data_IF_768046394243
#
_entry.id   IF_768046394243
#
_cell.length_a   1.000
_cell.length_b   1.000
_cell.length_c   1.000
_cell.angle_alpha   90.00
_cell.angle_beta   90.00
_cell.angle_gamma   90.00
#
_symmetry.space_group_name_H-M   'P 1'
#
loop_
_entity.id
_entity.type
_entity.pdbx_description
1 polymer ?
#
# COMPACT_ATOMS: atom_id res chain seq x y z
N UNK A 1 66.83 -7.56 11.08
CA UNK A 1 66.67 -6.63 10.22
C UNK A 1 66.43 -6.13 8.68
N UNK A 2 64.83 -6.74 9.16
CA UNK A 2 64.22 -5.31 8.76
C UNK A 2 64.74 -4.81 7.43
N UNK A 3 63.38 -4.70 6.68
CA UNK A 3 62.67 -3.24 6.10
C UNK A 3 61.64 -4.04 5.22
N UNK A 4 60.53 -3.77 6.12
CA UNK A 4 59.14 -3.89 5.23
C UNK A 4 59.23 -2.33 4.65
N UNK A 5 59.67 -2.46 3.28
CA UNK A 5 59.16 -0.99 2.54
C UNK A 5 57.70 -1.56 2.35
N UNK A 6 57.16 -0.49 3.28
CA UNK A 6 55.51 0.04 3.69
C UNK A 6 55.42 1.29 2.14
N UNK A 7 55.30 0.57 0.82
CA UNK A 7 54.39 1.17 -0.30
C UNK A 7 53.30 1.74 0.49
N UNK A 8 53.07 2.49 1.01
CA UNK A 8 51.63 3.30 1.23
C UNK A 8 51.24 3.63 0.27
N UNK A 9 50.38 3.06 -0.80
CA UNK A 9 50.02 3.45 -1.87
C UNK A 9 49.04 4.89 -1.29
N UNK A 10 49.62 5.88 -1.83
CA UNK A 10 48.86 7.35 -1.92
C UNK A 10 48.21 7.14 -2.92
N UNK A 11 46.86 6.66 -2.39
CA UNK A 11 45.59 6.63 -3.04
C UNK A 11 45.54 7.90 -3.13
N UNK A 12 46.27 9.41 -4.25
CA UNK A 12 45.82 10.40 -4.95
C UNK A 12 44.60 9.98 -5.45
N UNK A 13 42.86 10.21 -4.86
CA UNK A 13 41.82 10.56 -6.04
C UNK A 13 42.45 11.11 -6.73
N UNK A 14 42.88 10.84 -7.82
CA UNK A 14 42.34 11.73 -9.08
C UNK A 14 41.36 11.78 -9.61
N UNK A 15 41.11 14.07 -9.40
CA UNK A 15 39.65 14.04 -9.79
C UNK A 15 38.98 13.15 -10.86
N UNK A 16 38.15 12.36 -11.27
CA UNK A 16 37.39 11.32 -11.90
C UNK A 16 36.71 12.45 -13.05
N UNK A 17 37.94 12.49 -14.15
CA UNK A 17 37.61 13.51 -15.36
C UNK A 17 36.56 12.79 -16.16
N UNK A 18 35.13 13.38 -15.24
CA UNK A 18 33.93 12.92 -15.78
C UNK A 18 33.45 14.19 -17.48
N UNK A 19 32.33 13.31 -17.98
CA UNK A 19 31.50 13.93 -18.69
C UNK A 19 30.32 13.59 -18.89
N UNK A 20 29.08 15.24 -18.91
CA UNK A 20 28.10 14.66 -18.79
C UNK A 20 27.37 14.57 -20.26
N UNK A 21 27.06 13.63 -20.89
CA UNK A 21 26.71 12.81 -22.07
C UNK A 21 25.06 12.57 -22.38
N UNK A 22 24.77 12.94 -23.50
CA UNK A 22 23.07 12.92 -23.56
C UNK A 22 23.52 11.53 -24.92
N UNK A 23 22.32 10.84 -23.46
CA UNK A 23 22.53 9.25 -24.49
C UNK A 23 20.76 9.32 -24.99
N UNK A 24 21.25 8.48 -26.80
CA UNK A 24 19.45 8.46 -26.75
C UNK A 24 19.73 6.91 -27.80
N UNK A 25 18.89 6.40 -28.62
CA UNK A 25 18.42 5.18 -29.47
C UNK A 25 18.09 5.44 -30.80
N UNK A 26 18.40 4.54 -31.31
CA UNK A 26 17.95 4.47 -32.70
C UNK A 26 16.26 4.09 -32.41
N UNK A 27 15.77 3.25 -32.01
CA UNK A 27 14.65 2.39 -31.92
C UNK A 27 13.94 3.07 -30.70
N UNK A 28 14.05 3.96 -29.72
CA UNK A 28 13.38 4.54 -29.22
C UNK A 28 13.61 6.02 -28.82
N UNK A 29 12.07 5.83 -29.45
CA UNK A 29 12.21 7.63 -29.91
C UNK A 29 11.85 8.61 -28.87
N UNK A 30 11.22 8.04 -27.74
CA UNK A 30 10.80 9.03 -26.32
C UNK A 30 12.40 8.70 -25.36
N UNK A 31 13.04 8.11 -25.34
CA UNK A 31 14.51 7.70 -24.87
C UNK A 31 15.50 8.65 -24.97
N UNK A 32 15.76 9.88 -24.03
CA UNK A 32 16.62 10.51 -23.74
C UNK A 32 17.38 10.42 -22.16
N UNK A 33 18.49 9.97 -21.98
CA UNK A 33 19.09 10.39 -20.98
C UNK A 33 20.01 10.66 -20.24
N UNK A 34 20.41 11.83 -19.71
CA UNK A 34 21.62 12.48 -19.38
C UNK A 34 22.53 11.56 -18.64
N UNK A 35 23.92 11.19 -19.08
CA UNK A 35 24.42 10.39 -18.03
C UNK A 35 25.82 11.00 -17.86
N UNK A 36 26.51 10.35 -16.78
CA UNK A 36 27.69 11.08 -16.57
C UNK A 36 28.44 10.13 -16.65
N UNK A 37 30.32 10.13 -17.50
CA UNK A 37 30.93 8.64 -17.92
C UNK A 37 32.08 9.48 -17.34
N UNK A 38 32.75 8.42 -17.22
CA UNK A 38 34.24 8.71 -16.78
C UNK A 38 35.21 8.94 -17.94
N UNK A 39 35.89 9.70 -18.04
CA UNK A 39 36.48 9.70 -19.39
C UNK A 39 37.49 8.38 -19.51
N UNK A 40 38.21 7.46 -18.32
CA UNK A 40 39.11 6.60 -18.34
C UNK A 40 38.17 5.24 -18.76
N UNK A 41 36.73 5.13 -18.42
CA UNK A 41 36.16 4.39 -19.27
C UNK A 41 36.11 3.92 -20.70
N UNK A 42 36.87 2.57 -20.65
CA UNK A 42 36.66 2.00 -22.15
C UNK A 42 35.13 2.02 -22.98
N UNK A 43 35.25 2.28 -23.93
CA UNK A 43 34.17 2.34 -24.94
C UNK A 43 33.32 1.25 -24.55
N UNK A 44 33.61 -0.46 -24.30
CA UNK A 44 32.95 -1.22 -23.75
C UNK A 44 32.44 -1.38 -22.32
N UNK A 45 32.85 -0.54 -21.29
CA UNK A 45 32.23 -0.16 -20.50
C UNK A 45 31.56 1.13 -20.30
N UNK A 46 31.38 1.65 -21.06
CA UNK A 46 30.49 2.60 -21.35
C UNK A 46 29.06 2.09 -22.33
N UNK A 47 29.33 0.83 -23.15
CA UNK A 47 28.22 0.25 -23.85
C UNK A 47 27.47 -0.71 -22.52
N UNK A 48 28.30 -0.98 -21.66
CA UNK A 48 27.87 -1.89 -20.21
C UNK A 48 26.57 -0.90 -19.57
N UNK A 49 27.45 0.12 -18.95
CA UNK A 49 26.77 1.17 -18.66
C UNK A 49 25.33 1.65 -19.10
N UNK A 50 25.08 1.72 -20.25
CA UNK A 50 24.13 2.04 -21.53
C UNK A 50 22.86 1.13 -21.79
N UNK A 51 23.71 -0.08 -21.82
CA UNK A 51 22.54 -1.44 -21.96
C UNK A 51 21.79 -1.70 -21.17
N UNK A 52 22.27 -1.58 -19.75
CA UNK A 52 21.07 -1.49 -18.22
C UNK A 52 20.03 -0.66 -18.49
N UNK A 53 19.98 0.17 -19.36
CA UNK A 53 19.05 1.31 -19.26
C UNK A 53 18.43 1.10 -21.27
N UNK A 54 18.87 0.94 -21.82
CA UNK A 54 18.36 0.67 -22.58
C UNK A 54 17.54 -0.97 -23.65
N UNK A 55 18.13 -1.89 -23.05
CA UNK A 55 18.48 -3.09 -22.89
C UNK A 55 18.69 -3.79 -24.36
N UNK A 56 19.13 -3.47 -25.52
CA UNK A 56 20.24 -3.65 -26.39
C UNK A 56 21.59 -4.19 -26.03
N UNK A 57 21.86 -5.72 -26.60
CA UNK A 57 22.93 -6.21 -26.01
C UNK A 57 24.06 -5.37 -26.28
N UNK A 58 25.23 -5.21 -25.92
CA UNK A 58 26.61 -4.67 -26.08
C UNK A 58 27.41 -5.42 -27.38
N UNK A 59 27.10 -6.66 -27.72
CA UNK A 59 27.99 -7.03 -29.00
C UNK A 59 26.89 -6.40 -30.29
N UNK A 60 25.52 -6.28 -30.01
CA UNK A 60 24.91 -5.65 -31.19
C UNK A 60 24.71 -4.16 -30.73
N UNK A 61 25.17 -3.52 -29.91
CA UNK A 61 25.16 -2.38 -29.97
C UNK A 61 26.38 -1.24 -30.64
N UNK A 62 26.59 -0.50 -31.58
CA UNK A 62 26.96 0.19 -32.18
C UNK A 62 27.03 2.18 -31.51
N UNK A 63 27.58 2.53 -31.00
CA UNK A 63 27.72 4.02 -30.63
C UNK A 63 28.42 5.38 -31.47
N UNK A 64 27.55 6.12 -31.56
CA UNK A 64 28.14 7.16 -32.60
C UNK A 64 27.89 8.22 -31.89
N UNK A 65 29.37 9.24 -31.56
CA UNK A 65 29.39 10.40 -30.81
C UNK A 65 28.59 11.45 -31.90
N UNK A 66 28.02 12.48 -31.11
CA UNK A 66 27.58 13.86 -31.89
C UNK A 66 28.08 14.90 -31.06
N UNK A 67 28.29 16.47 -32.24
CA UNK A 67 28.49 17.56 -31.14
C UNK A 67 27.22 18.15 -30.42
N UNK A 68 27.48 19.04 -30.16
CA UNK A 68 25.94 19.98 -29.39
C UNK A 68 25.37 20.64 -30.78
N UNK A 69 26.19 21.07 -32.31
CA UNK A 69 25.91 21.45 -33.52
C UNK A 69 24.71 20.05 -33.98
N UNK A 70 24.69 18.62 -33.73
CA UNK A 70 24.07 17.75 -33.84
C UNK A 70 24.66 17.32 -34.95
N UNK A 71 26.04 17.28 -35.58
CA UNK A 71 27.00 16.74 -36.02
C UNK A 71 27.76 15.75 -36.01
N UNK A 72 27.66 14.47 -36.67
CA UNK A 72 28.61 13.35 -36.26
C UNK A 72 29.78 13.19 -36.19
N UNK A 73 30.54 13.28 -35.42
CA UNK A 73 32.04 13.61 -35.20
C UNK A 73 32.50 12.36 -35.27
N UNK A 74 32.63 10.93 -34.45
CA UNK A 74 32.88 9.94 -34.70
C UNK A 74 32.42 8.08 -34.54
N UNK A 75 32.55 7.09 -35.01
CA UNK A 75 31.95 5.97 -34.40
C UNK A 75 33.40 5.68 -32.99
N UNK A 76 32.14 5.30 -32.30
CA UNK A 76 33.33 4.44 -31.45
C UNK A 76 33.42 3.16 -31.35
N UNK A 77 34.05 2.88 -32.07
CA UNK A 77 34.50 1.33 -32.67
C UNK A 77 35.23 0.36 -31.88
N UNK A 78 36.34 1.18 -31.19
CA UNK A 78 37.44 0.10 -30.53
C UNK A 78 36.72 0.01 -28.86
N UNK A 79 36.57 -1.10 -28.95
CA UNK A 79 36.04 -1.32 -27.48
C UNK A 79 36.68 -1.08 -26.32
N UNK A 80 37.85 -1.30 -26.15
CA UNK A 80 39.61 -1.41 -25.60
C UNK A 80 39.86 0.12 -25.27
N UNK A 81 39.55 1.31 -25.79
CA UNK A 81 39.69 2.95 -25.53
C UNK A 81 39.22 3.14 -24.67
N UNK A 82 39.97 4.22 -24.11
CA UNK A 82 39.03 5.03 -23.22
C UNK A 82 37.96 6.10 -23.78
N UNK A 83 36.97 6.27 -23.31
CA UNK A 83 36.47 7.23 -23.72
C UNK A 83 36.98 8.68 -23.85
N UNK A 84 37.53 9.03 -23.49
CA UNK A 84 38.71 10.28 -23.54
C UNK A 84 39.36 10.39 -24.22
N UNK A 85 39.72 9.29 -24.99
CA UNK A 85 40.41 9.57 -26.45
C UNK A 85 39.72 10.14 -27.66
N UNK A 86 38.39 9.88 -27.57
CA UNK A 86 37.18 10.74 -28.73
C UNK A 86 37.21 12.37 -28.14
N UNK A 87 38.04 13.02 -27.09
CA UNK A 87 37.31 13.88 -26.84
C UNK A 87 35.78 14.23 -26.74
N UNK A 88 35.59 14.09 -26.15
CA UNK A 88 33.83 14.19 -25.71
C UNK A 88 33.77 15.38 -24.55
N UNK A 89 33.37 16.30 -24.89
CA UNK A 89 32.36 17.33 -24.09
C UNK A 89 31.26 16.91 -23.52
N UNK A 90 31.11 17.90 -22.14
CA UNK A 90 29.85 18.26 -21.51
C UNK A 90 28.67 18.59 -22.32
N UNK A 91 27.54 18.07 -23.02
CA UNK A 91 26.73 17.89 -23.64
C UNK A 91 26.27 17.47 -24.90
N UNK A 92 27.99 16.60 -25.17
CA UNK A 92 27.68 16.08 -26.78
C UNK A 92 26.40 14.64 -26.35
N UNK A 93 26.22 14.33 -27.87
CA UNK A 93 25.40 13.46 -27.68
C UNK A 93 25.81 12.20 -28.18
N UNK A 94 25.58 11.09 -27.09
CA UNK A 94 26.35 9.46 -27.50
C UNK A 94 24.66 9.07 -28.44
N UNK A 95 24.41 8.59 -29.47
CA UNK A 95 23.57 7.66 -29.69
C UNK A 95 24.16 6.61 -30.39
N UNK A 96 23.07 5.60 -30.14
CA UNK A 96 23.00 3.98 -29.87
C UNK A 96 22.30 3.41 -31.23
N UNK A 97 22.98 2.86 -32.07
CA UNK A 97 22.48 2.16 -32.77
C UNK A 97 22.27 0.61 -32.89
N UNK A 98 21.08 -0.04 -32.67
CA UNK A 98 21.06 -1.29 -32.29
C UNK A 98 20.72 -2.04 -33.68
N UNK A 99 21.76 -2.92 -33.87
CA UNK A 99 22.33 -3.68 -34.64
C UNK A 99 21.65 -5.06 -35.11
N UNK A 100 20.64 -5.26 -34.01
CA UNK A 100 20.18 -6.57 -33.45
C UNK A 100 18.55 -6.87 -34.56
N UNK A 101 18.65 -7.58 -35.83
CA UNK A 101 17.58 -7.23 -36.62
C UNK A 101 16.31 -8.23 -35.64
N UNK A 102 16.68 -8.61 -34.62
CA UNK A 102 15.79 -9.46 -33.86
C UNK A 102 15.19 -8.58 -32.41
N UNK A 103 15.59 -7.45 -31.89
CA UNK A 103 16.03 -6.96 -30.78
C UNK A 103 13.74 -6.63 -30.47
N UNK A 104 13.81 -6.80 -29.47
CA UNK A 104 12.45 -6.59 -29.20
C UNK A 104 12.01 -5.19 -28.81
N UNK A 105 13.10 -4.07 -29.37
CA UNK A 105 13.23 -2.48 -29.49
C UNK A 105 12.74 -2.29 -30.90
N UNK A 106 13.08 -3.32 -31.89
CA UNK A 106 12.45 -2.79 -32.89
C UNK A 106 11.83 -3.09 -33.77
N UNK A 107 11.10 -2.04 -33.71
CA UNK A 107 9.57 -1.12 -34.47
C UNK A 107 8.69 -0.66 -33.04
N UNK A 108 9.23 0.03 -31.64
CA UNK A 108 8.29 0.92 -31.06
C UNK A 108 7.44 0.23 -30.23
N UNK A 109 7.39 -1.65 -30.26
CA UNK A 109 6.53 -2.36 -29.54
C UNK A 109 6.51 -2.17 -27.91
N UNK A 110 7.51 -1.16 -27.44
CA UNK A 110 7.20 -0.15 -25.94
C UNK A 110 6.55 0.69 -25.89
N UNK A 111 6.78 1.42 -27.18
CA UNK A 111 6.58 3.18 -26.85
C UNK A 111 5.16 3.33 -27.34
N UNK A 112 4.46 2.18 -28.39
CA UNK A 112 3.61 2.45 -28.85
C UNK A 112 1.86 1.55 -27.51
N UNK A 113 2.00 2.39 -27.04
CA UNK A 113 0.74 1.61 -26.49
C UNK A 113 -0.93 1.37 -27.52
N UNK A 114 -0.88 1.94 -28.40
CA UNK A 114 -1.79 1.52 -29.23
C UNK A 114 -1.96 0.54 -30.21
N UNK A 115 -0.41 -0.37 -30.03
CA UNK A 115 -0.90 -1.86 -30.48
C UNK A 115 -0.90 -2.51 -29.28
N UNK A 116 -0.89 -2.88 -27.73
CA UNK A 116 -1.51 -3.54 -26.98
C UNK A 116 -2.81 -3.09 -27.28
N UNK A 117 -3.65 -4.32 -27.65
CA UNK A 117 -4.98 -4.09 -27.45
C UNK A 117 -4.96 -4.01 -25.64
N UNK A 118 -5.83 -3.14 -25.10
CA UNK A 118 -6.39 -3.04 -23.59
C UNK A 118 -7.48 -3.25 -23.50
N UNK A 119 -7.34 -5.09 -22.82
CA UNK A 119 -8.34 -5.77 -22.87
C UNK A 119 -8.87 -4.75 -21.65
N UNK A 120 -10.19 -4.04 -22.00
CA UNK A 120 -11.39 -4.02 -21.22
C UNK A 120 -12.37 -4.78 -20.91
N UNK A 121 -11.84 -5.41 -20.14
CA UNK A 121 -13.23 -6.27 -19.28
C UNK A 121 -14.23 -5.45 -19.78
N UNK A 122 -15.29 -5.79 -19.96
CA UNK A 122 -17.16 -4.92 -20.30
C UNK A 122 -17.01 -5.59 -18.63
N UNK A 123 -17.54 -4.27 -18.25
CA UNK A 123 -18.13 -4.66 -16.35
C UNK A 123 -18.79 -6.06 -15.83
N UNK A 124 -20.09 -6.57 -17.09
CA UNK A 124 -20.99 -7.45 -17.51
C UNK A 124 -19.78 -8.68 -17.35
N UNK A 125 -18.52 -8.84 -18.47
CA UNK A 125 -17.37 -9.87 -18.02
C UNK A 125 -17.10 -9.99 -16.72
N UNK A 126 -16.52 -8.90 -16.17
CA UNK A 126 -15.93 -9.04 -15.01
C UNK A 126 -16.75 -9.95 -13.82
N UNK A 127 -18.27 -9.14 -13.72
CA UNK A 127 -19.24 -9.71 -13.06
C UNK A 127 -19.46 -11.48 -13.55
N UNK A 128 -19.32 -11.86 -14.59
CA UNK A 128 -19.11 -13.68 -15.03
C UNK A 128 -17.97 -14.29 -14.36
N UNK A 129 -16.47 -13.45 -14.25
CA UNK A 129 -15.73 -14.89 -13.49
C UNK A 129 -15.92 -14.79 -11.65
N UNK A 130 -15.39 -16.01 -11.88
CA UNK A 130 -15.72 -16.32 -10.19
C UNK A 130 -15.79 -15.62 -9.38
N UNK A 131 -16.74 -15.51 -7.98
CA UNK A 131 -16.73 -15.19 -7.30
C UNK A 131 -15.53 -15.37 -6.00
N UNK A 132 -14.58 -15.89 -6.49
CA UNK A 132 -13.90 -16.43 -5.17
C UNK A 132 -13.09 -15.10 -4.28
N UNK A 133 -12.60 -14.00 -5.01
CA UNK A 133 -12.03 -12.78 -4.32
C UNK A 133 -13.18 -12.51 -4.09
N UNK A 134 -14.53 -12.08 -3.79
CA UNK A 134 -15.79 -11.52 -3.19
C UNK A 134 -15.85 -12.39 -1.98
N UNK A 135 -15.90 -13.77 -1.95
CA UNK A 135 -15.80 -14.60 -0.83
C UNK A 135 -15.05 -14.89 0.07
N UNK A 136 -13.37 -14.51 -0.30
CA UNK A 136 -12.48 -14.28 0.80
C UNK A 136 -12.46 -12.82 1.52
N UNK A 137 -12.89 -12.11 0.56
CA UNK A 137 -13.00 -10.38 1.42
C UNK A 137 -14.27 -10.77 2.56
N UNK A 138 -15.22 -11.09 2.02
CA UNK A 138 -16.78 -11.64 2.92
C UNK A 138 -16.03 -12.60 4.21
N UNK A 139 -14.99 -13.39 3.87
CA UNK A 139 -14.17 -14.02 4.69
C UNK A 139 -14.10 -13.45 6.05
N UNK A 140 -13.67 -12.21 6.10
CA UNK A 140 -13.29 -10.65 6.66
C UNK A 140 -13.68 -10.15 7.09
N UNK A 141 -15.14 -9.89 6.81
CA UNK A 141 -16.24 -8.78 7.65
C UNK A 141 -17.47 -9.74 7.96
N UNK A 142 -17.44 -9.44 9.22
CA UNK A 142 -18.46 -10.07 10.16
C UNK A 142 -19.87 -8.77 10.49
N UNK A 143 -20.66 -9.16 10.57
CA UNK A 143 -21.87 -8.63 10.98
C UNK A 143 -21.54 -7.98 12.40
N UNK A 144 -21.88 -6.96 13.07
CA UNK A 144 -21.39 -6.05 13.95
C UNK A 144 -20.11 -5.33 13.71
N UNK A 145 -19.11 -5.80 12.83
CA UNK A 145 -18.20 -4.99 12.60
C UNK A 145 -18.17 -3.54 12.64
N UNK A 146 -17.17 -2.63 12.79
CA UNK A 146 -17.32 -0.93 12.35
C UNK A 146 -17.00 -0.77 10.84
N UNK A 147 -17.37 -0.13 10.04
CA UNK A 147 -16.96 0.20 8.69
C UNK A 147 -17.11 1.43 8.29
N UNK A 148 -16.24 1.72 7.56
CA UNK A 148 -16.57 2.60 6.51
C UNK A 148 -16.81 2.12 4.87
N UNK A 149 -17.51 3.44 4.36
CA UNK A 149 -17.82 3.07 3.10
C UNK A 149 -17.56 4.08 2.45
N UNK A 150 -16.73 3.70 1.15
CA UNK A 150 -16.37 4.61 -0.18
C UNK A 150 -17.57 4.21 -1.33
N UNK A 151 -17.47 5.47 -1.85
CA UNK A 151 -17.25 6.88 -1.65
C UNK A 151 -17.84 7.36 -0.81
N UNK A 152 -17.15 8.13 -0.03
CA UNK A 152 -17.94 9.18 0.84
C UNK A 152 -17.44 9.38 1.95
N UNK A 153 -16.63 8.17 3.09
CA UNK A 153 -15.83 7.80 4.62
C UNK A 153 -17.46 7.74 5.31
N UNK A 154 -18.19 7.53 4.64
CA UNK A 154 -19.54 6.87 5.18
C UNK A 154 -19.50 5.65 6.46
N UNK A 155 -19.50 6.37 7.67
CA UNK A 155 -19.71 5.03 8.57
C UNK A 155 -20.28 4.26 9.18
N UNK A 156 -20.34 3.04 9.86
CA UNK A 156 -21.42 2.15 10.23
C UNK A 156 -21.57 1.18 10.65
N UNK A 157 -22.07 0.70 11.13
CA UNK A 157 -22.13 -1.03 11.18
C UNK A 157 -22.41 -2.17 9.85
N UNK A 158 -21.86 -2.87 10.49
CA UNK A 158 -22.17 -4.37 9.19
C UNK A 158 -23.39 -4.75 9.74
N UNK A 159 -24.74 -5.42 9.31
CA UNK A 159 -25.90 -5.92 9.56
C UNK A 159 -26.37 -6.99 8.47
N UNK A 160 -25.22 -7.34 7.37
CA UNK A 160 -25.78 -8.24 6.57
C UNK A 160 -24.60 -8.21 5.85
N UNK A 161 -24.52 -9.50 5.92
CA UNK A 161 -23.03 -10.32 4.77
C UNK A 161 -23.64 -11.17 3.94
N UNK A 162 -23.62 -11.19 2.60
CA UNK A 162 -24.39 -12.80 1.98
C UNK A 162 -24.38 -12.18 0.26
N UNK A 163 -25.11 -13.27 0.25
CA UNK A 163 -25.73 -13.28 -1.53
C UNK A 163 -27.21 -12.60 -1.75
N UNK A 164 -27.27 -11.53 -2.31
CA UNK A 164 -28.85 -10.69 -2.34
C UNK A 164 -29.46 -10.77 -4.27
N UNK A 165 -29.96 -12.11 -4.17
CA UNK A 165 -30.76 -12.06 -5.54
C UNK A 165 -31.47 -11.34 -5.87
N UNK A 166 -32.00 -10.48 -5.14
CA UNK A 166 -32.41 -9.01 -5.55
C UNK A 166 -31.99 -8.25 -6.33
N UNK A 167 -31.22 -8.11 -5.84
CA UNK A 167 -29.77 -6.39 -6.11
C UNK A 167 -29.22 -7.26 -7.07
N UNK A 168 -28.44 -8.27 -7.52
CA UNK A 168 -28.09 -8.91 -8.51
C UNK A 168 -26.98 -10.02 -8.14
N UNK A 169 -26.26 -10.44 -8.92
CA UNK A 169 -25.36 -11.71 -8.93
C UNK A 169 -23.77 -11.41 -7.66
N UNK A 170 -23.39 -12.24 -6.83
CA UNK A 170 -22.49 -12.00 -5.95
C UNK A 170 -22.62 -11.53 -4.46
N UNK A 171 -21.85 -11.52 -3.83
CA UNK A 171 -21.93 -10.71 -2.38
C UNK A 171 -22.55 -9.48 -1.91
N UNK A 172 -22.74 -9.33 -0.93
CA UNK A 172 -23.55 -7.85 -0.70
C UNK A 172 -23.14 -7.65 0.54
N UNK A 173 -22.73 -6.66 1.21
CA UNK A 173 -22.36 -6.21 2.72
C UNK A 173 -24.06 -5.44 2.89
N UNK A 174 -24.71 -5.14 3.94
CA UNK A 174 -25.65 -4.38 4.49
C UNK A 174 -24.90 -3.46 5.70
N UNK A 175 -24.87 -2.77 5.44
CA UNK A 175 -24.69 -1.40 6.30
C UNK A 175 -25.56 -0.41 6.86
N UNK A 176 -25.64 -0.55 7.87
CA UNK A 176 -26.47 0.44 8.87
C UNK A 176 -25.24 1.81 9.19
N UNK A 177 -25.47 2.73 8.84
CA UNK A 177 -24.91 3.93 8.79
C UNK A 177 -25.57 4.62 10.75
N UNK A 178 -24.72 5.72 10.44
CA UNK A 178 -24.59 5.96 12.07
C UNK A 178 -25.75 7.60 11.85
N UNK A 179 -25.07 7.93 10.68
CA UNK A 179 -26.02 8.97 9.92
C UNK A 179 -27.12 8.79 8.78
N UNK A 180 -28.12 9.35 8.87
CA UNK A 180 -29.29 9.45 7.82
C UNK A 180 -28.57 9.25 6.34
N UNK A 181 -27.45 9.07 6.07
CA UNK A 181 -26.94 8.87 4.83
C UNK A 181 -26.87 7.51 3.86
N UNK A 182 -27.63 6.64 4.20
CA UNK A 182 -28.46 5.47 3.65
C UNK A 182 -29.67 5.36 2.67
N UNK A 183 -29.89 4.71 2.35
CA UNK A 183 -30.65 4.27 0.97
C UNK A 183 -32.06 3.84 1.32
N UNK A 184 -32.41 3.09 2.60
CA UNK A 184 -33.53 2.43 3.08
C UNK A 184 -33.81 1.82 4.58
N UNK A 185 -34.89 1.25 4.96
CA UNK A 185 -34.79 0.79 6.18
C UNK A 185 -34.23 -0.05 6.29
N UNK A 186 -33.64 -0.86 5.76
CA UNK A 186 -33.35 -2.51 5.59
C UNK A 186 -33.77 -3.19 4.52
N UNK A 187 -34.95 -2.94 3.99
CA UNK A 187 -35.79 -3.47 2.63
C UNK A 187 -35.24 -3.25 2.01
N UNK A 188 -34.95 -4.08 0.66
CA UNK A 188 -34.65 -3.46 -0.66
C UNK A 188 -35.34 -4.56 -1.98
N UNK A 189 -36.01 -3.53 -2.50
CA UNK A 189 -37.17 -4.57 -3.45
C UNK A 189 -37.95 -5.45 -3.01
N UNK A 190 -38.42 -5.07 -1.60
CA UNK A 190 -39.25 -6.29 -0.86
C UNK A 190 -38.98 -7.23 -0.26
N UNK A 191 -37.58 -7.53 -0.31
CA UNK A 191 -36.76 -8.37 0.89
C UNK A 191 -36.39 -7.92 1.77
N UNK A 192 -36.69 -7.79 3.03
CA UNK A 192 -36.19 -7.48 4.16
C UNK A 192 -34.94 -8.30 4.59
N UNK A 193 -33.58 -7.20 4.53
CA UNK A 193 -32.17 -8.33 4.69
C UNK A 193 -31.60 -7.68 6.27
N UNK A 194 -32.16 -7.06 6.82
CA UNK A 194 -31.69 -5.84 8.25
C UNK A 194 -32.76 -5.01 8.49
N UNK A 195 -32.57 -4.39 9.75
CA UNK A 195 -33.54 -3.63 10.45
C UNK A 195 -32.83 -2.50 10.58
N UNK A 196 -33.01 -1.24 10.10
CA UNK A 196 -32.08 0.21 10.64
C UNK A 196 -33.26 0.89 10.45
N UNK A 197 -32.91 1.98 11.17
CA UNK A 197 -34.02 3.61 11.20
C UNK A 197 -34.22 4.09 9.50
N UNK A 198 -35.08 4.72 9.46
CA UNK A 198 -35.13 4.83 8.37
C UNK A 198 -34.10 5.58 7.58
N UNK A 199 -33.36 5.44 5.98
CA UNK A 199 -32.55 6.49 5.41
C UNK A 199 -31.32 6.08 6.02
N UNK A 200 -30.68 5.18 7.17
CA UNK A 200 -29.46 4.91 7.53
C UNK A 200 -29.07 3.24 6.67
N UNK A 201 -30.21 2.40 6.35
CA UNK A 201 -29.48 1.39 5.54
C UNK A 201 -28.78 1.62 3.90
N UNK A 202 -27.98 0.52 3.27
CA UNK A 202 -27.23 0.88 2.34
C UNK A 202 -26.85 -0.75 2.22
N UNK A 203 -27.39 -1.23 0.76
CA UNK A 203 -26.15 -2.25 0.44
C UNK A 203 -25.48 -2.13 -0.52
N UNK A 204 -24.19 -2.53 -0.45
CA UNK A 204 -22.75 -2.29 -0.86
C UNK A 204 -22.02 -3.32 -1.17
N UNK A 205 -21.14 -3.08 -2.44
CA UNK A 205 -20.53 -4.55 -2.67
C UNK A 205 -18.80 -4.57 -1.70
N UNK A 206 -18.37 -5.94 -1.08
CA UNK A 206 -17.15 -6.08 0.06
C UNK A 206 -16.02 -4.89 -0.34
N UNK A 207 -15.79 -5.01 -1.78
CA UNK A 207 -15.05 -3.97 -2.12
C UNK A 207 -14.88 -2.51 -1.53
N UNK A 208 -15.98 -1.82 -1.38
CA UNK A 208 -16.06 -1.01 -1.16
C UNK A 208 -16.11 -0.71 0.37
N UNK A 209 -16.13 -1.58 1.05
CA UNK A 209 -16.50 -1.66 2.79
C UNK A 209 -14.92 -1.63 3.37
N UNK A 210 -14.53 -0.77 3.63
CA UNK A 210 -13.09 -0.66 4.60
C UNK A 210 -13.27 -1.15 6.51
N UNK A 211 -12.66 -1.94 6.90
CA UNK A 211 -12.81 -2.30 8.26
C UNK A 211 -12.11 -1.45 8.79
N UNK A 212 -12.88 -0.72 9.85
CA UNK A 212 -11.92 0.15 10.63
C UNK A 212 -11.55 -0.64 11.82
N UNK A 213 -10.63 -1.13 11.99
CA UNK A 213 -10.15 -2.03 13.15
C UNK A 213 -10.09 -1.19 14.61
N UNK A 214 -10.79 0.00 14.69
CA UNK A 214 -10.65 0.24 16.49
C UNK A 214 -11.89 -0.43 16.64
N UNK A 215 -11.33 -1.34 17.34
CA UNK A 215 -12.11 -2.69 18.00
C UNK A 215 -12.27 -1.71 19.51
N UNK A 216 -13.91 -1.44 19.72
CA UNK A 216 -14.54 -1.19 20.81
C UNK A 216 -14.08 -3.17 21.28
N UNK A 217 -13.20 -3.34 22.48
CA UNK A 217 -13.14 -4.82 22.82
C UNK A 217 -14.45 -5.54 22.44
N UNK A 218 -14.31 -6.34 21.70
CA UNK A 218 -15.35 -7.91 22.27
C UNK A 218 -14.35 -8.66 23.20
N UNK A 219 -15.05 -8.27 24.08
CA UNK A 219 -15.36 -9.64 25.79
C UNK A 219 -14.00 -10.29 25.38
N UNK A 220 -13.23 -9.56 26.02
CA UNK A 220 -11.82 -10.61 26.04
C UNK A 220 -12.37 -11.96 27.35
N UNK A 221 -12.48 -12.93 26.62
CA UNK A 221 -12.47 -13.81 27.41
C UNK A 221 -11.70 -13.79 28.70
N UNK A 222 -11.70 -13.56 29.74
CA UNK A 222 -10.62 -13.64 31.13
C UNK A 222 -9.88 -15.17 30.87
N UNK A 223 -8.91 -15.14 30.59
CA UNK A 223 -7.78 -16.23 30.92
C UNK A 223 -6.46 -15.39 30.68
N UNK A 224 -5.64 -15.50 32.01
CA UNK A 224 -4.24 -14.87 32.09
C UNK A 224 -3.68 -13.87 31.48
N UNK A 225 -3.29 -12.41 32.20
CA UNK A 225 -2.35 -12.73 33.32
C UNK A 225 -2.65 -11.27 34.48
N UNK A 226 -2.72 -11.62 35.71
CA UNK A 226 -2.40 -10.85 36.51
C UNK A 226 -1.20 -11.76 37.35
N UNK A 227 -0.27 -11.73 36.88
CA UNK A 227 0.72 -11.48 38.03
C UNK A 227 1.46 -10.88 37.19
N UNK A 228 1.97 -9.98 38.34
CA UNK A 228 3.38 -8.77 38.32
C UNK A 228 2.86 -7.13 38.46
N UNK A 229 2.34 -7.08 39.24
CA UNK A 229 2.21 -5.86 39.79
C UNK A 229 2.51 -5.71 41.38
N UNK A 230 2.99 -5.05 42.12
CA UNK A 230 2.66 -4.58 43.50
C UNK A 230 1.85 -4.82 43.87
N UNK A 231 1.43 -4.87 45.16
CA UNK A 231 -0.11 -4.29 45.76
C UNK A 231 1.10 -2.87 46.66
N UNK A 232 0.19 -1.52 46.50
CA UNK A 232 0.78 -0.44 47.11
C UNK A 232 -0.58 -0.29 48.11
N UNK A 233 0.03 -0.67 49.54
CA UNK A 233 -1.03 -0.42 50.99
C UNK A 233 -0.86 1.02 51.13
N UNK A 234 -2.62 1.19 50.78
CA UNK A 234 -2.79 3.05 51.77
C UNK A 234 -3.41 2.51 52.87
N UNK A 235 -3.05 3.28 54.30
CA UNK A 235 -3.71 3.29 55.49
C UNK A 235 -4.81 4.12 55.20
N UNK A 236 -6.13 4.08 55.71
CA UNK A 236 -7.19 4.95 55.96
C UNK A 236 -7.41 4.68 57.38
N UNK A 237 -7.37 5.08 58.02
CA UNK A 237 -8.55 5.61 59.44
C UNK A 237 -9.17 5.39 59.54
N UNK A 238 -10.22 4.13 60.16
CA UNK A 238 -11.83 4.35 60.28
C UNK A 238 -12.42 5.23 61.73
N UNK A 239 -12.85 6.02 61.71
CA UNK A 239 -13.37 6.36 63.51
C UNK A 239 -14.60 6.03 63.28
N UNK A 240 -14.77 5.11 64.30
CA UNK A 240 -16.09 3.88 64.68
C UNK A 240 -17.21 5.65 65.51
N UNK A 241 -18.33 5.83 65.16
CA UNK A 241 -18.67 6.54 66.34
C UNK A 241 -19.67 5.50 67.38
N UNK A 242 -19.25 5.43 68.55
CA UNK A 242 -20.15 5.06 69.88
C UNK A 242 -20.25 4.12 70.72
N UNK A 243 -18.57 3.67 70.69
CA UNK A 243 -17.74 3.14 71.68
C UNK A 243 -16.27 3.60 71.97
N UNK A 244 -15.63 4.01 72.72
CA UNK A 244 -14.26 4.63 73.14
C UNK A 244 -13.16 3.62 73.26
N UNK A 245 -13.13 2.51 71.63
CA UNK A 245 -12.51 2.10 71.13
C UNK A 245 -11.76 1.55 70.18
N UNK A 246 -11.13 1.90 70.16
CA UNK A 246 -9.99 1.86 68.48
C UNK A 246 -9.42 0.25 68.34
N UNK A 247 -10.12 -0.62 66.85
CA UNK A 247 -9.67 -1.51 66.63
C UNK A 247 -9.88 -1.38 65.19
N UNK A 248 -7.85 -1.41 65.08
CA UNK A 248 -7.68 -1.88 63.46
C UNK A 248 -8.10 -3.36 62.71
N UNK A 249 -9.08 -3.38 61.89
CA UNK A 249 -9.61 -4.39 60.89
C UNK A 249 -8.69 -3.87 58.86
N UNK A 250 -8.19 -5.20 58.93
CA UNK A 250 -7.58 -5.36 57.67
C UNK A 250 -8.95 -5.69 56.86
N UNK A 251 -9.17 -4.86 55.49
CA UNK A 251 -9.99 -4.88 54.27
C UNK A 251 -9.64 -4.95 53.31
N UNK A 252 -9.86 -5.83 52.35
CA UNK A 252 -9.62 -5.95 50.95
C UNK A 252 -10.65 -5.26 50.32
N UNK A 253 -10.88 -4.10 49.58
CA UNK A 253 -12.01 -3.71 48.81
C UNK A 253 -12.12 -4.11 47.57
N UNK A 254 -12.75 -4.46 47.32
CA UNK A 254 -13.72 -4.96 46.19
C UNK A 254 -14.45 -3.97 45.94
N UNK A 255 -14.68 -3.00 44.85
CA UNK A 255 -15.80 -2.33 44.33
C UNK A 255 -16.78 -2.96 43.89
N UNK A 256 -17.93 -3.17 44.30
CA UNK A 256 -18.88 -3.91 43.80
C UNK A 256 -19.95 -2.33 43.21
N UNK A 257 -20.23 -2.67 41.77
CA UNK A 257 -21.40 -1.29 41.43
C UNK A 257 -22.08 -2.14 41.15
N UNK A 258 -23.38 -2.50 41.62
CA UNK A 258 -24.73 -3.33 41.12
C UNK A 258 -25.59 -2.29 39.91
N UNK A 259 -25.69 -3.16 38.72
CA UNK A 259 -26.98 -3.32 38.26
C UNK A 259 -27.82 -3.30 37.23
N UNK A 260 -28.15 -4.44 37.14
CA UNK A 260 -28.95 -4.37 35.89
C UNK A 260 -30.40 -4.75 35.73
N UNK A 261 -31.48 -4.14 35.99
CA UNK A 261 -32.49 -4.57 35.66
C UNK A 261 -33.90 -3.53 34.90
N UNK A 262 -34.22 -3.87 34.14
CA UNK A 262 -35.22 -3.33 33.56
C UNK A 262 -35.88 -4.10 32.27
N UNK A 263 -36.47 -5.20 33.07
CA UNK A 263 -37.39 -6.38 32.21
C UNK A 263 -38.19 -7.21 33.11
N UNK A 264 -39.19 -6.70 33.76
CA UNK A 264 -39.85 -7.47 35.03
C UNK A 264 -41.03 -6.25 35.75
N UNK A 265 -41.38 -5.53 35.31
CA UNK A 265 -42.76 -4.80 35.86
C UNK A 265 -43.49 -4.08 34.52
N UNK A 266 -44.33 -4.46 34.04
CA UNK A 266 -45.36 -4.12 33.30
C UNK A 266 -46.64 -5.05 33.28
N UNK A 267 -46.90 -5.09 34.88
CA UNK A 267 -48.23 -5.56 35.39
C UNK A 267 -48.74 -5.70 35.97
N UNK A 268 -48.79 -4.28 36.59
CA UNK A 268 -49.43 -4.10 38.26
C UNK A 268 -49.11 -2.72 38.51
N UNK A 269 -50.37 -2.30 37.98
CA UNK A 269 -50.91 -0.65 38.96
C UNK A 269 -51.92 -0.21 37.59
N UNK A 270 -53.20 -0.41 37.86
CA UNK A 270 -54.02 0.40 36.79
C UNK A 270 -54.32 1.14 37.98
N UNK A 271 -55.00 2.64 37.28
CA UNK A 271 -56.45 3.35 37.82
C UNK A 271 -54.94 4.15 38.69
N UNK A 272 -55.47 5.45 38.92
CA UNK A 272 -56.70 6.78 38.18
C UNK A 272 -55.80 7.98 37.69
N UNK A 273 -56.50 8.80 37.14
CA UNK A 273 -57.99 9.51 36.31
C UNK A 273 -57.29 9.92 35.41
#
# INVERSE_FOLDING_TARGET
MWLEIFMASRLQIEGDASVLLRVTHSNLKSFAADIRFSLQMSVEAVKDKVWKKCGTSVNSMRLELYDDCKNKLCDLSDDSRPLGFYSPLDGFRIHIIDLDPSSVTSGGWLEDTSLVEKYSISEDEYNKRSDCYMEDLCTNIKVGDRCEVDPGEKRGVVKYVGRAEALGQGFWIGVQYDEPLGKHDGIVKGTRYFQCPPLCGAMVRPDKVKLNRFSYPKSKRLVTILNEIPLKRMRYDVIVKGSGERRCSWYLGKAIIPEEVDKRQRKEAGLWT
#
